data_IF_195315712479
#
_entry.id   IF_195315712479
#
_cell.length_a   1.000
_cell.length_b   1.000
_cell.length_c   1.000
_cell.angle_alpha   90.00
_cell.angle_beta   90.00
_cell.angle_gamma   90.00
#
_symmetry.space_group_name_H-M   'P 1'
#
loop_
_entity.id
_entity.type
_entity.pdbx_description
1 polymer ?
#
# COMPACT_ATOMS: atom_id res chain seq x y z
N UNK A 1 8.53 13.87 7.07
CA UNK A 1 8.88 12.73 6.36
C UNK A 1 8.04 12.46 5.38
N UNK A 2 6.70 12.50 5.43
CA UNK A 2 5.44 11.65 4.24
C UNK A 2 5.71 13.17 3.26
N UNK A 3 5.68 14.29 3.67
CA UNK A 3 5.79 14.77 2.09
C UNK A 3 6.84 15.23 1.22
N UNK A 4 8.32 15.07 2.02
CA UNK A 4 9.39 14.19 1.33
C UNK A 4 9.10 13.38 0.29
N UNK A 5 8.52 12.15 0.84
CA UNK A 5 8.11 10.75 0.05
C UNK A 5 7.71 11.60 -0.87
N UNK A 6 6.34 12.17 -0.67
CA UNK A 6 4.89 12.23 -1.83
C UNK A 6 5.25 12.94 -3.17
N UNK A 7 6.57 13.96 -2.59
CA UNK A 7 7.15 15.20 -3.90
C UNK A 7 8.09 13.91 -4.62
N UNK A 8 8.70 13.04 -3.93
CA UNK A 8 10.27 12.41 -4.64
C UNK A 8 9.27 11.21 -5.62
N UNK A 9 8.12 10.98 -4.49
CA UNK A 9 7.24 9.83 -6.11
C UNK A 9 6.57 10.80 -7.09
N UNK A 10 5.97 11.97 -6.89
CA UNK A 10 5.42 12.70 -7.71
C UNK A 10 6.87 12.99 -9.33
N UNK A 11 7.65 13.80 -8.71
CA UNK A 11 8.53 14.07 -9.35
C UNK A 11 8.91 12.91 -10.09
N UNK A 12 9.47 11.41 -9.88
CA UNK A 12 10.03 10.40 -10.14
C UNK A 12 8.82 9.65 -11.13
N UNK A 13 7.72 9.83 -11.15
CA UNK A 13 6.61 8.91 -11.64
C UNK A 13 5.30 9.50 -12.03
N UNK A 14 5.07 11.04 -11.83
CA UNK A 14 3.95 11.53 -11.77
C UNK A 14 2.71 10.92 -10.32
N UNK A 15 1.62 11.53 -10.49
CA UNK A 15 0.84 10.74 -9.99
C UNK A 15 -0.46 9.82 -10.38
N UNK A 16 -0.82 9.30 -9.01
CA UNK A 16 -1.50 9.20 -7.74
C UNK A 16 0.18 8.79 -6.75
N UNK A 17 0.46 9.64 -5.58
CA UNK A 17 1.21 9.42 -4.79
C UNK A 17 0.83 8.07 -3.99
N UNK A 18 -0.46 8.16 -3.37
CA UNK A 18 -1.45 7.05 -2.68
C UNK A 18 -1.16 5.85 -3.54
N UNK A 19 -1.70 4.52 -2.93
CA UNK A 19 -2.05 3.51 -3.47
C UNK A 19 -3.41 3.25 -2.46
N UNK A 20 -4.58 2.77 -2.72
CA UNK A 20 -5.25 1.81 -2.07
C UNK A 20 -5.66 0.85 -2.36
N UNK A 21 -5.66 -0.18 -0.96
CA UNK A 21 -6.17 -1.67 -1.63
C UNK A 21 -7.63 -1.81 -0.68
N UNK A 22 -8.78 -2.03 -0.90
CA UNK A 22 -10.01 -2.50 0.04
C UNK A 22 -9.47 -4.06 0.68
N UNK A 23 -9.04 -4.08 2.18
CA UNK A 23 -8.98 -4.66 3.02
C UNK A 23 -9.93 -5.42 3.88
N UNK A 24 -9.98 -6.31 4.27
CA UNK A 24 -11.13 -7.41 5.78
C UNK A 24 -10.28 -6.50 6.90
N UNK A 25 -10.98 -5.69 7.54
CA UNK A 25 -10.76 -5.36 9.11
C UNK A 25 -11.77 -5.67 9.99
N UNK A 26 -11.83 -5.30 11.16
CA UNK A 26 -12.44 -5.78 12.55
C UNK A 26 -13.94 -5.90 11.70
N UNK A 27 -14.15 -7.44 12.41
CA UNK A 27 -16.04 -7.77 11.98
C UNK A 27 -16.30 -8.09 10.33
N UNK A 28 -15.03 -8.71 9.82
CA UNK A 28 -15.06 -8.43 7.99
C UNK A 28 -15.88 -7.05 7.31
N UNK A 29 -15.35 -6.23 8.13
CA UNK A 29 -15.93 -4.76 7.20
C UNK A 29 -14.96 -4.37 6.78
N UNK A 30 -14.88 -4.55 5.13
CA UNK A 30 -14.06 -3.99 4.39
C UNK A 30 -13.76 -2.59 4.35
N UNK A 31 -12.53 -2.29 4.19
CA UNK A 31 -12.22 -0.68 4.28
C UNK A 31 -10.52 -0.59 3.49
N UNK A 32 -10.57 1.06 3.10
CA UNK A 32 -9.50 1.29 1.89
C UNK A 32 -8.04 1.91 3.24
N UNK A 33 -7.02 0.51 3.04
CA UNK A 33 -5.92 0.75 3.51
C UNK A 33 -5.13 1.28 2.72
N UNK A 34 -4.39 2.38 2.83
CA UNK A 34 -3.66 3.50 2.41
C UNK A 34 -2.37 3.16 2.52
N UNK A 35 -1.71 2.86 0.99
CA UNK A 35 0.25 3.24 1.19
C UNK A 35 0.87 3.85 0.41
N UNK A 36 1.86 4.38 0.14
CA UNK A 36 2.87 5.12 -0.88
C UNK A 36 2.58 4.17 -2.02
N UNK A 37 2.61 4.67 -3.45
CA UNK A 37 2.98 3.94 -4.60
C UNK A 37 4.23 3.38 -4.53
N UNK A 38 4.36 2.17 -4.95
CA UNK A 38 5.84 1.82 -4.89
C UNK A 38 5.81 1.14 -6.50
N UNK A 39 4.91 0.76 -7.54
CA UNK A 39 4.72 0.44 -8.48
C UNK A 39 4.82 1.67 -9.83
N UNK A 40 5.31 1.41 -10.78
CA UNK A 40 5.18 2.73 -11.97
C UNK A 40 3.65 2.63 -12.24
N UNK A 41 3.06 3.77 -12.81
CA UNK A 41 1.90 4.11 -13.34
C UNK A 41 1.62 3.41 -14.60
N UNK A 42 2.56 3.52 -14.97
CA UNK A 42 2.76 2.58 -16.18
C UNK A 42 2.73 0.88 -16.39
N UNK A 43 2.48 0.63 -15.28
CA UNK A 43 2.79 -1.13 -15.37
C UNK A 43 0.94 -1.22 -15.66
N UNK A 44 1.05 -2.47 -16.21
CA UNK A 44 0.12 -3.34 -16.32
C UNK A 44 -1.26 -3.41 -15.13
N UNK A 45 -2.73 -2.96 -15.29
CA UNK A 45 -3.48 -3.13 -14.01
C UNK A 45 -3.39 -5.00 -13.78
N UNK A 46 -3.42 -5.56 -14.86
CA UNK A 46 -3.62 -6.95 -15.09
C UNK A 46 -2.47 -7.61 -14.45
N UNK A 47 -1.13 -7.09 -13.86
CA UNK A 47 0.17 -8.08 -13.92
C UNK A 47 -0.28 -8.65 -12.30
N UNK A 48 1.06 -9.32 -11.57
CA UNK A 48 0.63 -10.05 -10.51
C UNK A 48 -0.14 -9.78 -9.37
N UNK A 49 -1.26 -10.02 -8.88
CA UNK A 49 -2.01 -9.57 -8.16
C UNK A 49 -0.78 -9.67 -6.55
N UNK A 50 0.17 -10.68 -6.45
CA UNK A 50 0.97 -10.69 -5.20
C UNK A 50 2.50 -9.82 -5.78
N UNK A 51 2.55 -8.86 -4.61
CA UNK A 51 4.28 -8.32 -5.05
C UNK A 51 5.35 -9.33 -4.61
N UNK A 52 6.21 -9.63 -5.54
CA UNK A 52 7.74 -10.94 -5.34
C UNK A 52 8.68 -10.17 -5.07
N UNK A 53 9.25 -10.96 -4.47
CA UNK A 53 10.34 -10.44 -3.71
C UNK A 53 11.30 -10.31 -5.62
N UNK A 54 12.18 -8.97 -5.82
CA UNK A 54 12.86 -8.25 -6.99
C UNK A 54 11.78 -7.99 -8.24
N UNK A 55 10.77 -7.43 -7.42
CA UNK A 55 9.77 -7.10 -8.63
C UNK A 55 9.71 -6.34 -9.66
N UNK A 56 10.11 -6.40 -10.48
CA UNK A 56 10.64 -5.42 -11.63
C UNK A 56 9.54 -4.18 -11.89
N UNK A 57 8.31 -4.58 -11.30
CA UNK A 57 7.37 -3.49 -11.87
C UNK A 57 7.69 -2.22 -10.45
N UNK A 58 8.55 -2.19 -9.98
CA UNK A 58 9.08 -1.05 -9.09
C UNK A 58 9.58 -0.21 -8.94
N UNK A 59 9.50 0.87 -8.88
CA UNK A 59 9.98 1.81 -9.35
C UNK A 59 11.14 1.86 -8.16
N UNK A 60 12.64 2.80 -8.44
CA UNK A 60 13.55 2.83 -7.42
C UNK A 60 13.52 3.16 -6.29
N UNK A 61 12.62 4.07 -6.00
CA UNK A 61 12.20 5.22 -5.04
C UNK A 61 11.65 3.96 -3.68
N UNK A 62 10.14 3.18 -5.13
CA UNK A 62 8.81 1.73 -4.67
C UNK A 62 10.17 0.78 -3.37
N UNK A 63 11.08 0.73 -4.17
CA UNK A 63 12.07 -0.40 -3.41
C UNK A 63 13.02 -0.07 -2.29
N UNK A 64 13.47 1.31 -2.29
CA UNK A 64 13.61 1.79 -0.83
C UNK A 64 12.51 2.14 0.45
N UNK A 65 11.07 2.19 -0.20
CA UNK A 65 9.84 2.43 0.51
C UNK A 65 9.57 1.17 0.95
N UNK A 66 9.98 -0.25 0.04
CA UNK A 66 9.36 -1.32 0.66
C UNK A 66 10.82 -1.90 1.41
N UNK A 67 11.71 -1.64 1.55
CA UNK A 67 12.85 -2.42 2.31
C UNK A 67 12.87 -1.66 3.60
N UNK A 68 12.29 -0.40 3.71
CA UNK A 68 12.34 0.73 5.09
C UNK A 68 11.24 0.42 5.52
N UNK A 69 9.81 -0.20 4.96
CA UNK A 69 8.75 0.12 5.27
C UNK A 69 8.03 1.47 5.12
N UNK A 70 8.13 2.48 4.70
CA UNK A 70 8.12 3.46 4.69
C UNK A 70 6.43 4.07 3.80
N UNK A 71 6.88 2.78 3.09
CA UNK A 71 5.48 3.01 2.48
C UNK A 71 4.19 2.59 2.85
N UNK A 72 4.29 1.85 4.01
CA UNK A 72 3.29 1.85 5.24
C UNK A 72 2.50 2.97 6.06
N UNK A 73 3.46 4.62 6.17
CA UNK A 73 3.31 5.23 6.59
C UNK A 73 1.97 5.40 6.52
N UNK A 74 1.22 5.99 5.09
CA UNK A 74 -0.44 6.19 5.06
C UNK A 74 -1.45 5.61 5.97
N UNK A 75 -0.73 4.24 6.61
CA UNK A 75 -1.58 3.36 7.39
C UNK A 75 -2.13 4.18 8.60
N UNK A 76 -1.22 5.15 9.19
CA UNK A 76 -1.44 5.93 10.44
C UNK A 76 -2.84 6.63 10.25
N UNK A 77 -3.04 7.24 8.98
CA UNK A 77 -4.23 7.81 8.55
C UNK A 77 -5.53 6.78 9.14
N UNK A 78 -5.44 5.46 8.77
CA UNK A 78 -6.58 4.12 8.87
C UNK A 78 -6.73 3.91 10.28
N UNK A 79 -5.57 4.54 10.85
CA UNK A 79 -5.50 4.24 12.49
C UNK A 79 -6.50 5.26 13.53
N UNK A 80 -5.98 6.03 13.05
CA UNK A 80 -6.34 7.74 13.42
C UNK A 80 -8.32 7.50 13.12
N UNK A 81 -8.80 7.39 12.08
CA UNK A 81 -10.35 7.32 11.57
C UNK A 81 -11.06 5.97 11.88
N UNK A 82 -10.11 5.27 12.88
CA UNK A 82 -10.58 3.94 13.45
C UNK A 82 -10.80 2.41 12.25
N UNK A 83 -10.48 2.60 11.58
CA UNK A 83 -10.28 1.15 10.42
C UNK A 83 -9.44 0.20 10.81
N UNK A 84 -7.87 0.94 11.60
CA UNK A 84 -7.14 -0.17 11.81
C UNK A 84 -6.83 0.21 13.63
N UNK A 85 -5.96 -0.67 14.13
CA UNK A 85 -5.62 -0.63 15.25
C UNK A 85 -3.94 -0.88 15.12
N UNK A 86 -2.91 0.18 15.89
CA UNK A 86 -1.35 0.40 15.72
C UNK A 86 -1.27 -1.40 16.11
N UNK A 87 -1.84 -2.24 17.17
CA UNK A 87 -1.57 -3.55 17.50
C UNK A 87 -2.59 -4.34 17.05
N UNK A 88 -2.43 -5.33 16.24
CA UNK A 88 -3.95 -6.09 16.00
C UNK A 88 -3.13 -7.44 14.73
N UNK A 89 -4.03 -8.00 14.55
CA UNK A 89 -4.13 -8.84 12.78
C UNK A 89 -3.99 -8.01 11.82
N UNK A 90 -3.18 -8.29 11.36
CA UNK A 90 -2.99 -7.79 9.97
C UNK A 90 -4.29 -7.82 8.69
N UNK A 91 -4.59 -6.63 8.33
CA UNK A 91 -5.86 -6.97 7.81
C UNK A 91 -5.84 -7.78 6.54
N UNK A 92 -6.87 -8.36 5.59
CA UNK A 92 -6.72 -9.48 5.11
C UNK A 92 -7.21 -9.08 3.61
N UNK A 93 -6.85 -9.41 2.11
CA UNK A 93 -6.81 -9.51 1.38
C UNK A 93 -8.32 -10.05 1.09
N UNK A 94 -8.88 -9.30 0.41
CA UNK A 94 -10.58 -9.92 -0.06
C UNK A 94 -10.26 -11.13 -0.65
N UNK A 95 -9.10 -11.55 -1.57
CA UNK A 95 -8.85 -12.93 -2.20
C UNK A 95 -8.85 -13.72 -1.66
N UNK A 96 -8.74 -13.65 -0.44
CA UNK A 96 -8.39 -14.86 0.74
C UNK A 96 -9.63 -14.64 1.75
N UNK A 97 -10.70 -13.99 2.00
CA UNK A 97 -12.20 -13.84 2.46
C UNK A 97 -12.65 -14.99 2.98
N UNK A 98 -12.39 -16.42 1.80
CA UNK A 98 -13.32 -17.80 2.17
C UNK A 98 -12.72 -18.47 2.30
N UNK A 99 -11.02 -18.47 3.29
CA UNK A 99 -10.35 -19.23 3.74
C UNK A 99 -10.01 -19.33 5.03
N UNK A 100 -11.07 -18.84 5.34
CA UNK A 100 -10.98 -18.63 7.09
C UNK A 100 -12.48 -18.82 7.67
#
# INVERSE_FOLDING_TARGET
>A
LMLLIAVSLLAAGGGPVLFAQTRLGAGARPFRMYKFRKFDVRCDPHGLALTVAGDNRMTRIGRVLAATKFDELPQLWNVIIGDMAIIGPRPESLAFADCF
#
